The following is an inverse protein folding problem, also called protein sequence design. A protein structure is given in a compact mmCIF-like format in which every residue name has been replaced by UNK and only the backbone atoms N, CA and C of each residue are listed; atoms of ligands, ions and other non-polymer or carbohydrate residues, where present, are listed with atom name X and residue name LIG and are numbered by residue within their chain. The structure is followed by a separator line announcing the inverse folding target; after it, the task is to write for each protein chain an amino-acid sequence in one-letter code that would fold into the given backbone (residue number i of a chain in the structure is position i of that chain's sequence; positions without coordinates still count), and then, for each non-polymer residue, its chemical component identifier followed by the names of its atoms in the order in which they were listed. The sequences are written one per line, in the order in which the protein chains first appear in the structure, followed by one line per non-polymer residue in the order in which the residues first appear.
data_IF_464194720852
#
_entry.id   IF_464194720852
#
_cell.length_a   1.000
_cell.length_b   1.000
_cell.length_c   1.000
_cell.angle_alpha   90.00
_cell.angle_beta   90.00
_cell.angle_gamma   90.00
#
_symmetry.space_group_name_H-M   'P 1'
#
loop_
_entity.id
_entity.type
_entity.pdbx_description
1 polymer ?
#
# COMPACT_ATOMS: atom_id res chain seq x y z
N UNK A 1 9.41 11.78 9.31
CA UNK A 1 9.98 11.74 10.32
C UNK A 1 9.58 9.86 9.65
N UNK A 2 10.20 9.31 9.68
CA UNK A 2 10.61 8.32 9.06
C UNK A 2 10.47 6.90 10.15
N UNK A 3 9.21 6.48 10.71
CA UNK A 3 8.98 5.23 11.85
C UNK A 3 8.84 3.75 11.76
N UNK A 4 9.82 2.94 12.01
CA UNK A 4 9.85 1.55 11.59
C UNK A 4 9.52 0.88 12.78
N UNK A 5 8.15 0.07 12.72
CA UNK A 5 8.19 -0.84 13.23
C UNK A 5 7.67 -2.41 12.92
N UNK A 6 8.22 -3.48 13.74
CA UNK A 6 7.96 -4.57 13.28
C UNK A 6 6.71 -5.57 13.62
N UNK A 7 5.98 -4.99 14.44
CA UNK A 7 4.48 -5.25 14.18
C UNK A 7 3.28 -4.27 13.88
N UNK A 8 3.07 -5.02 12.98
CA UNK A 8 1.57 -4.67 11.62
C UNK A 8 0.63 -5.01 12.63
N UNK A 9 0.24 -4.30 13.03
CA UNK A 9 -1.25 -4.11 13.58
C UNK A 9 -1.70 -3.35 12.92
N UNK A 10 -3.33 -3.27 12.84
CA UNK A 10 -4.02 -2.25 12.23
C UNK A 10 -3.98 -0.66 12.77
N UNK A 11 -3.43 -0.66 14.01
CA UNK A 11 -2.96 0.67 15.10
C UNK A 11 -2.00 1.77 14.14
N UNK A 12 -0.94 1.21 13.95
CA UNK A 12 -0.36 1.88 12.79
C UNK A 12 -0.35 2.93 12.12
N UNK A 13 -1.45 2.44 10.89
CA UNK A 13 -2.25 3.40 10.08
C UNK A 13 -3.28 4.47 10.82
N UNK A 14 -3.81 3.74 11.95
CA UNK A 14 -4.87 4.78 12.06
C UNK A 14 -4.11 6.13 13.37
N UNK A 15 -2.95 6.09 13.80
CA UNK A 15 -2.35 7.30 14.86
C UNK A 15 -1.25 7.87 13.56
N UNK A 16 -0.68 7.56 12.85
CA UNK A 16 -0.23 8.19 11.54
C UNK A 16 -1.07 8.98 10.24
N UNK A 17 -2.33 8.45 10.11
CA UNK A 17 -3.28 9.36 9.41
C UNK A 17 -3.41 10.42 10.11
N UNK A 18 -3.53 10.82 11.19
CA UNK A 18 -3.82 11.62 11.89
C UNK A 18 -2.88 13.00 12.36
N UNK A 19 -1.72 12.16 12.02
CA UNK A 19 -0.39 13.61 12.77
C UNK A 19 -0.33 13.99 11.06
N UNK A 20 -0.93 15.49 11.00
CA UNK A 20 -0.10 16.08 9.57
C UNK A 20 0.85 16.44 9.75
N UNK A 21 1.75 16.35 10.48
CA UNK A 21 3.74 15.91 10.35
C UNK A 21 4.13 14.95 9.07
N UNK A 22 3.29 13.88 9.66
CA UNK A 22 3.98 12.49 8.52
C UNK A 22 3.36 12.80 7.42
N UNK A 23 3.89 13.32 6.19
CA UNK A 23 3.52 13.56 5.00
C UNK A 23 3.38 12.39 4.00
N UNK A 24 4.51 11.20 4.14
CA UNK A 24 5.04 10.15 3.46
C UNK A 24 5.50 9.08 4.44
N UNK A 25 5.30 7.41 3.79
CA UNK A 25 5.39 6.83 4.74
C UNK A 25 6.16 5.61 4.42
N UNK A 26 7.54 5.63 4.62
CA UNK A 26 8.12 4.72 4.19
C UNK A 26 8.00 3.15 5.03
N UNK A 27 7.94 2.07 4.24
CA UNK A 27 8.19 0.44 4.99
C UNK A 27 9.63 -0.12 4.46
N UNK A 28 9.92 -0.57 5.39
CA UNK A 28 11.31 -1.60 5.32
C UNK A 28 10.98 -2.39 6.27
N UNK A 29 11.86 -3.43 6.16
CA UNK A 29 12.01 -4.48 7.23
C UNK A 29 13.29 -4.44 8.21
N UNK A 30 13.07 -5.23 9.14
CA UNK A 30 13.97 -4.73 10.20
C UNK A 30 15.00 -6.22 9.90
N UNK A 31 16.46 -5.74 10.20
CA UNK A 31 17.49 -6.91 9.88
C UNK A 31 17.39 -7.06 8.11
N UNK A 32 17.75 -8.65 7.71
CA UNK A 32 18.15 -9.41 6.44
C UNK A 32 16.63 -9.21 5.26
N UNK A 33 15.84 -9.54 6.09
CA UNK A 33 14.39 -9.80 5.29
C UNK A 33 13.74 -8.23 5.36
N UNK A 34 12.83 -8.42 4.48
CA UNK A 34 11.34 -7.77 4.40
C UNK A 34 10.07 -8.22 5.43
N UNK A 35 9.99 -9.18 4.72
CA UNK A 35 8.93 -10.13 5.41
C UNK A 35 8.72 -11.50 4.44
N UNK A 36 9.53 -12.34 5.17
CA UNK A 36 9.23 -14.10 4.61
C UNK A 36 8.08 -14.62 4.69
N UNK A 37 6.97 -14.36 4.96
CA UNK A 37 5.73 -14.57 5.05
C UNK A 37 5.24 -15.17 6.23
N UNK A 38 4.22 -16.11 6.49
CA UNK A 38 3.83 -17.44 7.09
C UNK A 38 4.59 -17.83 7.76
N UNK A 39 5.04 -18.06 9.56
CA UNK A 39 5.42 -18.84 9.90
C UNK A 39 4.95 -20.29 10.17
N UNK A 40 5.82 -21.01 9.41
CA UNK A 40 5.74 -22.27 9.24
C UNK A 40 5.98 -23.37 10.03
N UNK A 41 6.11 -22.91 11.42
CA UNK A 41 6.84 -23.73 12.56
C UNK A 41 5.58 -24.19 13.13
N UNK A 42 4.15 -24.56 12.97
CA UNK A 42 3.32 -25.17 12.61
C UNK A 42 2.76 -25.99 11.80
N UNK A 43 4.13 -26.43 11.22
CA UNK A 43 3.96 -27.67 10.60
C UNK A 43 2.51 -27.24 9.62
N UNK A 44 2.15 -28.87 9.17
CA UNK A 44 0.98 -29.10 8.36
C UNK A 44 -0.08 -28.15 8.96
N UNK A 45 -0.58 -27.72 10.49
CA UNK A 45 -1.18 -26.91 10.27
C UNK A 45 -1.37 -25.61 10.36
N UNK A 46 0.15 -24.90 9.98
CA UNK A 46 -0.11 -23.93 9.68
C UNK A 46 -1.18 -23.00 9.43
N UNK A 47 -1.64 -23.17 8.56
CA UNK A 47 -3.04 -22.50 7.93
C UNK A 47 -4.09 -23.09 8.08
N UNK A 48 -4.43 -23.68 9.18
CA UNK A 48 -5.87 -24.34 9.41
C UNK A 48 -5.89 -23.82 10.95
N UNK A 49 -6.90 -22.60 11.03
CA UNK A 49 -7.39 -22.11 11.72
C UNK A 49 -7.86 -22.89 13.20
N UNK A 50 -8.88 -23.89 12.83
CA UNK A 50 -9.55 -24.69 13.79
C UNK A 50 -8.52 -25.09 14.33
N UNK A 51 -7.53 -25.74 14.32
CA UNK A 51 -6.46 -26.52 15.00
C UNK A 51 -5.35 -25.29 15.70
N UNK A 52 -5.31 -24.23 14.88
CA UNK A 52 -4.48 -23.43 15.84
C UNK A 52 -5.23 -22.62 17.03
N UNK A 53 -6.49 -22.50 16.80
CA UNK A 53 -7.54 -21.53 17.73
C UNK A 53 -8.02 -23.06 18.93
N UNK A 54 -7.64 -23.83 18.92
CA UNK A 54 -8.16 -25.13 19.52
C UNK A 54 -7.94 -24.88 21.00
N UNK A 55 -7.96 -23.79 21.77
CA UNK A 55 -7.89 -23.16 23.16
C UNK A 55 -9.45 -22.70 23.74
N UNK A 56 -10.18 -23.50 23.31
CA UNK A 56 -11.58 -23.45 23.97
C UNK A 56 -12.57 -22.56 23.82
N UNK A 57 -11.72 -21.83 22.90
CA UNK A 57 -13.31 -20.61 23.06
C UNK A 57 -14.05 -20.68 21.65
N UNK A 58 -13.81 -21.02 20.71
CA UNK A 58 -14.45 -20.93 19.62
C UNK A 58 -15.57 -21.62 19.31
N UNK A 59 -16.83 -22.13 19.97
CA UNK A 59 -18.01 -22.42 19.78
C UNK A 59 -18.78 -20.95 19.86
N UNK A 60 -19.47 -20.93 18.23
CA UNK A 60 -20.18 -19.35 18.12
C UNK A 60 -19.53 -18.65 16.88
N UNK A 61 -18.03 -18.89 16.85
CA UNK A 61 -17.19 -18.06 16.28
C UNK A 61 -17.19 -18.21 14.82
N UNK A 62 -16.98 -19.31 14.23
CA UNK A 62 -17.35 -20.35 13.41
C UNK A 62 -18.35 -19.37 12.18
N UNK A 63 -19.21 -19.27 12.81
CA UNK A 63 -20.82 -18.69 11.74
C UNK A 63 -20.59 -17.12 11.30
N UNK A 64 -19.77 -16.84 12.12
CA UNK A 64 -19.20 -15.41 12.39
C UNK A 64 -18.02 -15.12 10.34
N UNK A 65 -18.73 -14.37 10.12
CA UNK A 65 -17.85 -13.85 8.42
C UNK A 65 -16.69 -13.57 8.29
N UNK A 66 -16.30 -12.46 9.62
CA UNK A 66 -15.41 -12.02 10.17
C UNK A 66 -14.36 -12.84 10.67
N UNK A 67 -14.76 -13.89 10.92
CA UNK A 67 -13.97 -15.11 11.46
C UNK A 67 -13.02 -15.65 10.30
N UNK A 68 -13.63 -15.81 8.83
CA UNK A 68 -12.19 -16.31 8.21
C UNK A 68 -12.39 -15.12 7.70
N UNK A 69 -11.77 -14.00 7.56
CA UNK A 69 -11.16 -12.95 7.29
C UNK A 69 -9.67 -12.68 7.14
N UNK A 70 -8.91 -13.13 6.09
CA UNK A 70 -7.56 -13.08 6.25
C UNK A 70 -6.69 -11.46 6.79
N UNK A 71 -6.08 -11.55 7.98
CA UNK A 71 -4.91 -10.67 8.28
C UNK A 71 -3.99 -9.88 7.39
N UNK A 72 -3.55 -10.68 6.14
CA UNK A 72 -3.03 -9.64 5.01
C UNK A 72 -4.28 -8.31 4.60
N UNK A 73 -5.49 -9.39 4.16
CA UNK A 73 -6.42 -8.42 3.42
C UNK A 73 -6.79 -7.80 4.80
N UNK A 74 -7.20 -7.45 5.93
CA UNK A 74 -7.07 -5.93 6.59
C UNK A 74 -5.97 -5.19 6.47
N UNK A 75 -4.92 -5.36 6.42
CA UNK A 75 -3.93 -4.61 6.41
C UNK A 75 -3.47 -4.03 5.71
N UNK A 76 -3.70 -5.04 3.94
CA UNK A 76 -4.02 -4.62 2.58
C UNK A 76 -4.91 -3.38 2.23
N UNK A 77 -6.33 -3.97 2.81
CA UNK A 77 -7.24 -2.46 2.92
C UNK A 77 -7.03 -1.23 3.62
N UNK A 78 -6.46 -1.47 4.76
CA UNK A 78 -5.90 -0.14 5.17
C UNK A 78 -4.80 0.64 4.84
N UNK A 79 -4.04 -0.01 4.11
CA UNK A 79 -3.31 0.65 3.36
C UNK A 79 -3.71 1.37 2.09
N UNK A 80 -4.60 0.57 1.85
CA UNK A 80 -5.34 1.03 0.52
C UNK A 80 -6.61 2.30 0.79
N UNK A 81 -7.21 2.32 2.08
CA UNK A 81 -7.62 3.55 2.62
C UNK A 81 -6.80 4.25 3.12
N UNK A 82 -5.21 4.07 3.33
CA UNK A 82 -4.81 5.58 3.42
C UNK A 82 -4.38 6.51 2.56
N UNK A 83 -4.64 7.77 3.27
CA UNK A 83 -4.77 9.17 2.17
C UNK A 83 -3.22 9.21 1.97
N UNK A 84 -1.84 8.66 2.24
CA UNK A 84 -0.47 9.36 2.65
C UNK A 84 -0.12 8.59 1.73
N UNK A 85 0.79 9.01 1.05
CA UNK A 85 1.87 8.08 -0.05
C UNK A 85 2.38 7.12 0.99
N UNK A 86 2.77 5.95 0.39
CA UNK A 86 3.28 4.42 0.98
C UNK A 86 4.47 4.15 0.05
N UNK A 87 5.60 4.11 0.59
CA UNK A 87 6.74 3.69 -0.23
C UNK A 87 6.91 2.46 0.63
N UNK A 88 7.50 0.94 -0.46
CA UNK A 88 7.89 -0.08 0.22
C UNK A 88 8.90 -0.10 -0.52
N UNK A 89 9.68 0.03 0.56
CA UNK A 89 11.55 -0.50 0.56
C UNK A 89 11.81 -1.60 0.51
N UNK A 90 11.77 -2.81 -0.48
CA UNK A 90 12.35 -4.20 0.58
C UNK A 90 13.93 -4.63 0.10
N UNK A 91 14.50 -4.12 1.62
CA UNK A 91 15.56 -4.47 2.20
C UNK A 91 16.20 -5.93 1.64
N UNK A 92 15.24 -7.06 1.20
CA UNK A 92 15.88 -8.46 1.82
C UNK A 92 14.32 -9.34 1.33
N UNK A 93 14.16 -10.44 0.70
CA UNK A 93 13.38 -11.23 0.86
C UNK A 93 11.63 -10.96 1.18
N UNK A 94 11.08 -10.87 0.85
CA UNK A 94 9.68 -10.76 0.47
C UNK A 94 8.34 -11.91 -0.12
N UNK A 95 7.86 -12.66 0.65
CA UNK A 95 7.19 -14.07 0.32
C UNK A 95 5.87 -14.33 0.93
N UNK A 96 4.76 -14.40 0.36
CA UNK A 96 3.28 -14.97 0.77
C UNK A 96 3.03 -13.44 0.81
N UNK A 97 2.23 -13.31 2.30
CA UNK A 97 1.82 -11.70 2.78
C UNK A 97 2.99 -10.75 2.62
N UNK A 98 4.21 -11.27 2.46
CA UNK A 98 5.22 -9.83 2.65
C UNK A 98 5.54 -9.10 1.61
N UNK A 99 4.88 -9.79 0.13
CA UNK A 99 4.72 -9.32 -0.95
C UNK A 99 3.12 -9.18 -1.16
N UNK A 100 2.42 -9.41 -1.06
CA UNK A 100 1.05 -9.23 -1.22
C UNK A 100 0.30 -8.29 -0.50
N UNK A 101 1.12 -8.02 0.92
CA UNK A 101 0.78 -6.87 1.54
C UNK A 101 1.37 -5.12 0.72
N UNK A 102 2.36 -5.71 -0.14
CA UNK A 102 2.73 -3.90 -0.32
C UNK A 102 1.94 -3.96 -1.75
N UNK A 103 1.21 -4.40 -2.84
CA UNK A 103 0.29 -4.07 -3.80
C UNK A 103 -0.04 -2.96 -3.75
N UNK A 104 -0.93 -2.67 -2.63
CA UNK A 104 -1.38 -1.09 -2.64
C UNK A 104 -0.75 0.25 -2.16
N UNK A 105 0.43 -0.63 -1.85
CA UNK A 105 1.38 0.97 -1.73
C UNK A 105 1.73 1.53 -2.74
N UNK A 106 2.26 2.50 -2.74
CA UNK A 106 2.50 3.58 -4.33
C UNK A 106 3.47 3.47 -4.81
N UNK A 107 4.57 2.99 -4.21
CA UNK A 107 5.83 3.12 -4.70
C UNK A 107 7.02 2.03 -4.49
N UNK A 108 7.26 1.20 -4.87
CA UNK A 108 8.34 -0.16 -4.58
C UNK A 108 9.43 0.45 -5.39
N UNK A 109 10.55 0.24 -4.41
CA UNK A 109 11.71 -0.36 -4.80
C UNK A 109 12.62 -1.47 -3.82
N UNK A 110 13.35 -1.75 -4.32
CA UNK A 110 14.08 -3.16 -4.03
C UNK A 110 15.41 -2.94 -3.93
N UNK A 111 16.54 -3.79 -2.75
CA UNK A 111 18.09 -3.85 -2.67
C UNK A 111 18.05 -4.69 -3.97
N UNK A 112 19.12 -5.37 -3.99
CA UNK A 112 19.77 -6.03 -5.42
C UNK A 112 19.78 -7.16 -4.36
N UNK A 113 20.07 -7.69 -3.27
CA UNK A 113 20.04 -8.76 -1.80
C UNK A 113 18.03 -9.04 -1.98
N UNK A 114 16.83 -8.45 -2.87
CA UNK A 114 15.74 -8.65 -2.54
C UNK A 114 15.14 -9.79 -3.36
N UNK A 115 14.47 -11.00 -2.95
CA UNK A 115 13.76 -11.38 -3.57
C UNK A 115 12.14 -11.76 -3.65
N UNK A 116 11.41 -12.28 -4.58
CA UNK A 116 9.88 -11.78 -4.15
C UNK A 116 9.11 -13.50 -4.62
N UNK A 117 8.06 -13.67 -4.05
CA UNK A 117 7.45 -14.95 -4.44
C UNK A 117 5.80 -14.95 -3.98
N UNK A 118 5.08 -15.31 -4.99
CA UNK A 118 3.57 -15.37 -4.74
C UNK A 118 3.49 -17.16 -4.71
N UNK A 119 3.95 -17.71 -3.61
CA UNK A 119 4.09 -19.06 -3.48
C UNK A 119 2.97 -19.74 -3.07
N UNK A 120 1.87 -19.45 -2.81
CA UNK A 120 0.75 -20.13 -2.19
C UNK A 120 0.24 -21.00 -3.29
N UNK A 121 0.43 -21.16 -4.49
CA UNK A 121 -0.08 -22.61 -5.33
C UNK A 121 1.27 -23.63 -4.48
N UNK A 122 2.07 -23.49 -4.35
CA UNK A 122 3.46 -24.57 -4.24
C UNK A 122 3.03 -25.11 -2.47
N UNK A 123 2.06 -24.53 -1.71
CA UNK A 123 1.05 -24.82 -0.36
C UNK A 123 -0.06 -25.38 -0.42
N UNK A 124 -0.39 -25.64 -1.77
CA UNK A 124 -2.05 -25.78 -1.97
C UNK A 124 -2.89 -24.57 -1.72
N UNK A 125 -2.28 -23.32 -1.73
CA UNK A 125 -3.55 -22.20 -1.10
C UNK A 125 -3.58 -21.42 -2.33
N UNK A 126 -4.48 -20.75 -2.09
CA UNK A 126 -4.42 -19.58 -3.59
C UNK A 126 -4.18 -18.28 -2.58
N UNK A 127 -3.56 -16.80 -3.21
CA UNK A 127 -3.23 -16.08 -3.46
C UNK A 127 -4.27 -15.08 -2.28
N UNK A 128 -4.29 -14.49 -1.07
CA UNK A 128 -4.51 -13.65 0.10
C UNK A 128 -4.44 -12.19 -0.16
N UNK A 129 -4.74 -11.18 1.06
CA UNK A 129 -4.68 -10.03 0.96
C UNK A 129 -4.82 -9.15 -0.33
N UNK A 130 -6.36 -9.68 -0.32
CA UNK A 130 -6.53 -9.13 -2.00
C UNK A 130 -6.06 -8.74 -3.12
N UNK A 131 -4.75 -9.83 -3.10
CA UNK A 131 -3.81 -9.52 -4.12
C UNK A 131 -4.33 -9.89 -5.56
N UNK A 132 -5.33 -11.22 -5.34
CA UNK A 132 -6.11 -11.45 -6.92
C UNK A 132 -6.96 -9.86 -7.06
N UNK A 133 -7.07 -9.22 -6.44
CA UNK A 133 -7.34 -7.68 -6.90
C UNK A 133 -6.37 -6.74 -7.62
N UNK A 134 -4.95 -6.73 -6.67
CA UNK A 134 -3.98 -5.63 -6.91
C UNK A 134 -2.83 -6.20 -7.85
N UNK A 135 -2.43 -7.51 -7.77
CA UNK A 135 -1.69 -7.87 -8.45
C UNK A 135 -1.39 -7.74 -10.31
N UNK A 136 -2.65 -8.09 -10.51
CA UNK A 136 -3.03 -8.14 -12.04
C UNK A 136 -3.25 -6.34 -12.72
N UNK A 137 -3.64 -5.62 -11.69
CA UNK A 137 -3.33 -3.71 -11.88
C UNK A 137 -2.53 -3.49 -11.94
N UNK A 138 -1.28 -3.89 -11.01
CA UNK A 138 0.10 -3.48 -10.80
C UNK A 138 1.39 -4.26 -12.31
N UNK A 139 1.15 -5.07 -12.36
CA UNK A 139 1.71 -6.13 -13.44
C UNK A 139 0.97 -6.79 -14.37
N UNK A 140 0.08 -6.04 -14.83
CA UNK A 140 -0.67 -7.11 -15.89
C UNK A 140 -1.08 -8.65 -15.37
N UNK A 141 -1.90 -9.08 -16.33
CA UNK A 141 -2.81 -10.54 -15.67
C UNK A 141 -1.72 -11.42 -16.28
N UNK A 142 -1.21 -11.31 -17.01
CA UNK A 142 -0.01 -12.39 -17.73
C UNK A 142 0.97 -12.76 -16.66
N UNK A 143 1.54 -11.84 -16.37
CA UNK A 143 2.43 -12.08 -15.53
C UNK A 143 2.32 -12.12 -14.05
N UNK A 144 1.29 -11.63 -13.68
CA UNK A 144 0.19 -12.29 -12.61
C UNK A 144 0.18 -13.50 -12.27
N UNK A 145 -0.76 -13.89 -13.29
CA UNK A 145 -0.81 -15.41 -13.72
C UNK A 145 0.49 -16.56 -13.78
N UNK A 146 1.86 -16.29 -14.42
CA UNK A 146 2.93 -16.43 -14.54
C UNK A 146 3.41 -16.99 -12.82
N UNK A 147 3.82 -16.12 -11.91
CA UNK A 147 4.14 -16.04 -10.73
C UNK A 147 3.12 -16.51 -9.69
N UNK A 148 2.06 -16.38 -10.00
CA UNK A 148 1.31 -17.34 -8.78
C UNK A 148 0.85 -18.59 -9.05
N UNK A 149 0.86 -18.85 -10.56
CA UNK A 149 0.49 -20.75 -10.70
C UNK A 149 2.12 -21.24 -10.58
N UNK A 150 3.28 -20.55 -10.86
CA UNK A 150 4.43 -21.56 -10.55
C UNK A 150 4.72 -21.45 -9.17
N UNK A 151 4.57 -20.57 -8.39
CA UNK A 151 4.78 -20.21 -6.64
C UNK A 151 6.30 -20.02 -6.56
N UNK A 152 6.80 -20.00 -7.62
CA UNK A 152 8.26 -19.47 -7.58
C UNK A 152 9.02 -18.38 -7.13
N UNK A 153 10.27 -18.40 -6.36
CA UNK A 153 10.58 -17.29 -6.20
C UNK A 153 11.36 -16.40 -7.23
N UNK A 154 11.88 -15.00 -7.11
CA UNK A 154 12.42 -14.78 -8.56
C UNK A 154 13.25 -13.18 -8.16
N UNK A 155 13.90 -12.78 -8.63
CA UNK A 155 15.00 -11.79 -8.77
C UNK A 155 14.16 -10.45 -8.92
N UNK A 156 15.01 -9.31 -8.00
CA UNK A 156 14.48 -7.56 -8.27
C UNK A 156 14.67 -7.56 -9.84
N UNK A 157 15.35 -7.90 -10.08
CA UNK A 157 15.80 -8.13 -11.80
C UNK A 157 14.39 -8.65 -12.77
N UNK A 158 13.72 -9.46 -12.64
CA UNK A 158 12.41 -10.21 -13.10
C UNK A 158 11.15 -9.01 -12.55
N UNK A 159 11.33 -8.83 -10.98
CA UNK A 159 10.27 -7.77 -10.35
C UNK A 159 10.27 -6.76 -11.03
N UNK A 160 11.69 -5.78 -11.73
CA UNK A 160 11.54 -4.52 -12.09
C UNK A 160 10.75 -5.03 -13.68
N UNK A 161 11.20 -5.54 -14.07
CA UNK A 161 10.97 -6.11 -15.42
C UNK A 161 9.54 -6.59 -15.67
N UNK A 162 8.87 -7.13 -14.80
CA UNK A 162 7.33 -7.07 -14.73
C UNK A 162 7.08 -6.30 -13.87
N UNK A 163 7.46 -4.80 -13.87
CA UNK A 163 6.40 -4.03 -13.14
C UNK A 163 6.40 -3.71 -11.43
N UNK A 164 6.37 -4.61 -10.69
CA UNK A 164 6.07 -5.45 -9.88
C UNK A 164 6.88 -3.86 -8.76
N UNK A 165 8.70 -3.13 -9.27
CA UNK A 165 8.67 -2.37 -8.13
C UNK A 165 9.92 -1.87 -9.46
N UNK A 166 10.38 -0.16 -8.94
CA UNK A 166 10.44 1.15 -9.75
C UNK A 166 12.15 1.13 -10.16
N UNK A 167 12.78 0.05 -9.07
CA UNK A 167 14.34 0.48 -9.29
C UNK A 167 14.67 -0.77 -8.22
N UNK A 168 16.12 -0.63 -8.67
CA UNK A 168 17.12 -1.59 -7.68
C UNK A 168 18.23 -0.94 -7.32
N UNK A 169 18.47 -0.87 -5.93
CA UNK A 169 19.67 -0.31 -5.50
C UNK A 169 20.57 -1.11 -4.69
N UNK A 170 21.73 -0.62 -4.54
CA UNK A 170 22.88 -1.38 -3.75
C UNK A 170 21.91 -1.58 -2.02
N UNK A 171 21.96 -2.24 -1.02
CA UNK A 171 21.24 -2.58 0.07
C UNK A 171 22.00 -1.06 0.91
N UNK A 172 23.36 -0.67 1.02
CA UNK A 172 22.70 0.43 2.22
C UNK A 172 22.49 1.78 1.29
N UNK A 173 22.32 1.93 0.23
CA UNK A 173 21.96 2.93 -0.47
C UNK A 173 20.19 3.01 -0.54
N UNK A 174 19.89 1.84 0.17
CA UNK A 174 17.89 1.83 -0.03
C UNK A 174 17.35 2.62 0.29
N UNK A 175 17.67 3.13 1.52
CA UNK A 175 17.08 3.34 2.55
C UNK A 175 16.96 5.41 2.11
N UNK A 176 17.87 5.66 1.71
CA UNK A 176 18.50 7.16 1.03
C UNK A 176 18.05 7.34 -0.38
N UNK A 177 17.80 6.23 -1.18
CA UNK A 177 16.77 6.28 -2.12
C UNK A 177 15.38 6.62 -2.14
N UNK A 178 14.98 5.66 -0.79
CA UNK A 178 13.30 5.99 -0.65
C UNK A 178 13.18 6.92 0.52
N UNK A 179 14.08 7.94 0.87
CA UNK A 179 14.01 8.84 1.74
C UNK A 179 13.77 10.23 0.41
N UNK A 180 14.97 9.87 -0.73
CA UNK A 180 14.58 10.82 -1.68
C UNK A 180 13.32 11.13 -2.43
N UNK A 181 12.91 9.85 -2.68
CA UNK A 181 11.48 10.23 -3.05
C UNK A 181 10.27 10.48 -2.42
N UNK A 182 10.10 10.64 -1.15
CA UNK A 182 9.72 10.84 -0.12
C UNK A 182 9.61 12.08 0.39
N UNK A 183 10.85 12.50 0.05
CA UNK A 183 11.10 14.23 0.20
C UNK A 183 10.75 14.69 -1.44
N UNK A 184 10.81 14.29 -2.44
CA UNK A 184 10.52 15.14 -3.52
C UNK A 184 8.78 14.86 -3.53
N UNK A 185 8.20 14.45 -2.95
CA UNK A 185 6.79 14.62 -2.62
C UNK A 185 6.32 15.40 -1.35
N UNK A 186 7.23 15.45 -0.71
CA UNK A 186 6.65 16.21 0.55
C UNK A 186 7.08 17.70 0.44
N UNK A 187 8.48 17.77 -0.57
CA UNK A 187 8.84 19.20 -0.06
C UNK A 187 8.00 20.04 -1.29
N UNK A 188 7.75 19.56 -2.55
CA UNK A 188 7.28 20.23 -3.48
C UNK A 188 5.45 20.34 -3.85
N UNK A 189 4.53 19.65 -3.12
CA UNK A 189 3.68 18.97 -3.07
C UNK A 189 2.71 19.42 -1.94
N UNK A 190 1.19 19.91 -2.12
CA UNK A 190 0.10 20.29 -1.38
C UNK A 190 -0.29 18.50 -0.81
N UNK A 191 -0.25 18.49 0.45
CA UNK A 191 -0.34 17.10 1.35
C UNK A 191 -2.13 16.90 0.99
N UNK A 192 -2.96 18.03 0.91
CA UNK A 192 -4.52 17.31 0.19
C UNK A 192 -4.25 16.96 -1.15
N UNK A 193 -3.67 17.91 -1.63
CA UNK A 193 -4.00 17.73 -3.77
C UNK A 193 -3.46 15.77 -4.09
N UNK A 194 -1.77 15.78 -3.08
CA UNK A 194 -1.46 14.06 -3.30
C UNK A 194 -2.52 13.04 -2.63
N UNK A 195 -3.02 13.16 -0.95
CA UNK A 195 -4.00 12.40 -0.68
C UNK A 195 -5.10 12.63 -1.56
N UNK A 196 -5.88 13.01 -2.47
CA UNK A 196 -6.74 13.17 -3.09
C UNK A 196 -6.79 12.19 -4.72
N UNK A 197 -5.62 13.16 -5.01
CA UNK A 197 -5.15 12.25 -6.20
C UNK A 197 -4.42 10.57 -5.89
N UNK A 198 -4.15 10.19 -5.11
CA UNK A 198 -4.09 9.03 -4.15
C UNK A 198 -5.13 8.31 -4.16
N UNK A 199 -6.31 8.79 -3.92
CA UNK A 199 -7.83 8.14 -3.20
C UNK A 199 -8.26 8.13 -5.10
N UNK A 200 -8.29 9.73 -5.64
CA UNK A 200 -8.90 9.15 -6.88
C UNK A 200 -8.33 8.13 -8.07
N UNK A 201 -6.54 7.76 -8.07
CA UNK A 201 -6.23 6.62 -8.60
C UNK A 201 -6.62 5.39 -7.99
N UNK A 202 -6.99 5.01 -6.63
CA UNK A 202 -6.95 3.52 -6.66
C UNK A 202 -8.36 3.76 -6.39
N UNK A 203 -9.39 4.27 -5.98
CA UNK A 203 -10.99 4.08 -5.70
C UNK A 203 -11.63 4.04 -7.16
N UNK A 204 -10.74 4.90 -8.13
CA UNK A 204 -11.66 5.00 -9.51
C UNK A 204 -10.66 3.84 -10.58
N UNK A 205 -10.30 2.94 -10.02
CA UNK A 205 -9.27 2.19 -10.83
C UNK A 205 -9.84 0.51 -11.42
N UNK A 206 -11.63 0.90 -10.93
CA UNK A 206 -12.29 -0.26 -11.03
C UNK A 206 -13.47 0.07 -11.30
N UNK A 207 -13.89 1.51 -11.85
CA UNK A 207 -14.85 1.80 -12.29
C UNK A 207 -15.06 2.16 -13.84
N UNK A 208 -16.31 1.77 -13.78
CA UNK A 208 -16.50 0.93 -15.17
C UNK A 208 -16.81 2.51 -16.68
N UNK A 209 -16.60 3.35 -16.47
CA UNK A 209 -17.26 3.77 -17.56
C UNK A 209 -15.43 5.49 -16.97
N UNK A 210 -15.06 6.09 -17.78
CA UNK A 210 -14.15 7.18 -17.37
C UNK A 210 -15.19 8.61 -16.91
N UNK A 211 -16.29 8.34 -17.22
CA UNK A 211 -17.35 9.69 -16.55
C UNK A 211 -17.45 9.39 -14.99
N UNK A 212 -17.44 8.32 -14.27
CA UNK A 212 -17.29 8.30 -13.30
C UNK A 212 -15.77 8.87 -12.49
N UNK A 213 -14.75 8.89 -13.08
CA UNK A 213 -13.48 9.86 -12.89
C UNK A 213 -13.88 11.30 -12.87
N UNK A 214 -13.97 11.41 -14.16
CA UNK A 214 -15.01 12.71 -14.81
C UNK A 214 -15.65 13.80 -13.72
N UNK A 215 -16.60 12.87 -12.99
CA UNK A 215 -17.38 13.82 -12.13
C UNK A 215 -16.50 14.07 -10.52
N UNK A 216 -15.50 13.28 -10.28
CA UNK A 216 -14.79 13.38 -9.42
C UNK A 216 -13.76 14.21 -9.30
N UNK A 217 -12.88 14.32 -10.67
CA UNK A 217 -11.94 14.88 -11.10
C UNK A 217 -12.18 16.79 -10.90
N UNK A 218 -13.55 16.62 -11.93
CA UNK A 218 -14.27 18.58 -11.84
C UNK A 218 -14.68 18.95 -10.69
N UNK A 219 -15.14 18.03 -9.64
CA UNK A 219 -15.23 18.35 -8.16
C UNK A 219 -14.46 18.90 -7.45
N UNK A 220 -13.34 17.80 -7.84
CA UNK A 220 -12.23 18.26 -6.95
C UNK A 220 -11.24 19.36 -6.99
N UNK A 221 -11.07 19.26 -8.69
CA UNK A 221 -10.67 20.29 -9.24
C UNK A 221 -11.27 21.54 -8.60
N UNK A 222 -12.46 22.16 -9.11
CA UNK A 222 -13.39 22.94 -8.44
C UNK A 222 -13.31 23.05 -7.18
N UNK A 223 -13.03 22.74 -6.15
CA UNK A 223 -13.42 22.95 -4.52
C UNK A 223 -11.62 23.18 -4.46
N UNK A 224 -10.62 22.60 -4.80
CA UNK A 224 -9.09 22.83 -4.46
C UNK A 224 -8.58 23.93 -5.21
N UNK A 225 -9.14 24.20 -6.25
CA UNK A 225 -9.53 25.24 -6.50
C UNK A 225 -9.65 26.49 -6.03
N UNK A 226 -10.57 26.92 -5.33
CA UNK A 226 -10.39 28.19 -4.82
C UNK A 226 -9.61 27.95 -3.02
N UNK A 227 -9.33 26.70 -2.83
CA UNK A 227 -8.48 26.15 -1.65
C UNK A 227 -6.72 27.62 -2.02
N UNK A 228 -6.16 27.35 -0.64
CA UNK A 228 -5.47 28.36 -0.60
C UNK A 228 -3.95 27.48 -0.91
N UNK A 229 -3.60 26.43 -1.10
CA UNK A 229 -2.58 25.24 -1.75
C UNK A 229 -2.89 25.84 -3.27
N UNK A 230 -3.65 26.01 -3.79
CA UNK A 230 -3.65 26.45 -5.66
C UNK A 230 -3.14 27.21 -5.88
N UNK A 231 -3.22 28.48 -4.72
CA UNK A 231 -3.52 29.95 -4.88
C UNK A 231 -1.31 29.96 -4.72
N UNK A 232 -1.17 29.59 -3.48
CA UNK A 232 0.26 29.12 -2.85
C UNK A 232 0.92 28.47 -4.32
N UNK A 233 0.53 27.11 -4.73
CA UNK A 233 1.21 26.90 -5.76
C UNK A 233 1.49 27.46 -7.43
N UNK A 234 0.54 28.49 -7.11
CA UNK A 234 0.47 29.15 -8.74
C UNK A 234 1.48 30.27 -8.27
N UNK A 235 1.41 31.03 -7.04
CA UNK A 235 2.11 32.56 -6.97
C UNK A 235 3.90 31.69 -6.73
N UNK A 236 4.20 30.90 -5.72
CA UNK A 236 5.50 30.34 -6.03
C UNK A 236 5.91 29.51 -6.94
N UNK A 237 5.56 29.36 -7.72
CA UNK A 237 5.94 28.94 -9.15
C UNK A 237 5.94 30.34 -9.73
N UNK A 238 5.08 31.02 -10.18
CA UNK A 238 5.51 32.55 -10.78
C UNK A 238 7.05 33.37 -10.03
N UNK A 239 6.41 33.50 -8.84
CA UNK A 239 8.07 34.11 -8.12
C UNK A 239 9.50 33.36 -8.05
N UNK A 240 8.83 31.98 -8.18
CA UNK A 240 10.26 31.09 -8.27
C UNK A 240 10.73 30.62 -7.13
N UNK A 241 9.93 30.57 -6.10
CA UNK A 241 10.45 30.24 -5.02
C UNK A 241 9.95 28.32 -4.67
N UNK A 242 10.33 28.28 -3.51
CA UNK A 242 9.75 26.52 -2.59
C UNK A 242 8.58 27.09 -2.44
N UNK A 243 7.48 26.21 -2.55
CA UNK A 243 6.09 26.49 -2.24
C UNK A 243 5.80 26.47 -0.46
N UNK A 244 4.74 26.64 0.23
CA UNK A 244 4.63 26.80 1.44
C UNK A 244 2.84 26.09 1.61
N UNK A 245 3.07 25.24 1.16
CA UNK A 245 0.83 24.48 1.23
C UNK A 245 0.84 24.99 2.71
N UNK A 246 -0.29 25.51 3.07
CA UNK A 246 -0.90 25.44 4.56
C UNK A 246 -2.33 24.61 4.40
N UNK A 247 -2.26 23.95 3.77
CA UNK A 247 -3.57 22.99 3.81
C UNK A 247 -2.84 21.83 4.49
N UNK A 248 -3.74 21.19 5.35
CA UNK A 248 -3.67 19.73 6.45
C UNK A 248 -4.67 18.88 5.61
N UNK A 249 -4.33 17.62 5.74
CA UNK A 249 -5.00 16.18 5.47
C UNK A 249 -6.11 16.10 6.10
N UNK A 250 -5.71 16.42 7.91
CA UNK A 250 -7.17 16.03 8.53
C UNK A 250 -8.19 16.96 9.19
N UNK A 251 -7.87 18.21 7.62
CA UNK A 251 -9.15 19.47 8.19
C UNK A 251 -9.44 19.96 7.07
N UNK A 252 -8.59 19.93 5.89
CA UNK A 252 -8.66 20.87 4.82
C UNK A 252 -9.29 19.68 3.37
N UNK A 253 -9.29 18.18 3.53
CA UNK A 253 -9.91 17.72 2.57
C UNK A 253 -11.44 17.97 2.06
N UNK A 254 -11.57 18.26 0.42
CA UNK A 254 -12.98 18.37 0.34
C UNK A 254 -13.80 17.98 0.98
N UNK A 255 -15.08 18.81 0.68
CA UNK A 255 -16.40 18.33 1.79
C UNK A 255 -16.92 17.15 1.46
N UNK A 256 -16.90 16.65 -0.18
CA UNK A 256 -17.34 15.38 -0.71
C UNK A 256 -16.26 14.30 -0.47
N UNK A 257 -15.08 14.30 0.17
CA UNK A 257 -14.19 13.56 0.48
C UNK A 257 -15.00 12.50 1.88
N UNK A 258 -14.99 11.32 1.85
CA UNK A 258 -14.62 10.39 0.91
C UNK A 258 -15.96 10.37 0.01
N UNK A 259 -16.42 10.32 -1.17
CA UNK A 259 -17.34 9.87 -2.42
C UNK A 259 -17.64 9.26 -2.51
N UNK A 260 -17.10 7.74 -1.93
CA UNK A 260 -17.74 6.51 -1.66
C UNK A 260 -18.54 5.74 -0.87
N UNK A 261 -18.91 4.88 -0.39
CA UNK A 261 -19.68 3.72 0.47
C UNK A 261 -18.15 2.98 1.00
N UNK A 262 -17.69 2.77 2.23
CA UNK A 262 -17.46 1.75 2.66
C UNK A 262 -17.88 0.21 2.65
N UNK A 263 -17.10 -0.51 1.84
CA UNK A 263 -17.84 -1.64 1.38
C UNK A 263 -17.60 -2.46 2.75
N UNK A 264 -18.94 -3.66 3.28
CA UNK A 264 -18.45 -4.21 4.17
C UNK A 264 -17.97 -5.74 3.64
N UNK A 265 -17.52 -6.08 4.88
CA UNK A 265 -17.14 -7.67 4.68
C UNK A 265 -18.01 -8.55 4.12
N UNK A 266 -19.38 -8.45 4.98
CA UNK A 266 -20.09 -9.46 4.94
C UNK A 266 -21.41 -9.49 3.86
#
# INVERSE_FOLDING_TARGET
HTRFTSDWSSDVCSSDLKDDGIRAIIVTGAGRGFCAGADLGAGGNTFNREVRNNKGETEGIKDDPEWMRDGGGRTTLAIFDCPKPIIAAFNGPAVGVGVTMTLPMDIRIASEEAKFGFVFARRGLVPEAASSWFLPRVVGINKALEWTFSGRVFSPEEAKEGGLIRSIHPADKLLDEANKIAQEIVENTSAVSVAMTRQMLWKLLGADHPMEAHKVDSRAIYELGQGGDAKEGVESFLEKRPPEFPSKVSEDMPEFYPWWEERKFK
#
